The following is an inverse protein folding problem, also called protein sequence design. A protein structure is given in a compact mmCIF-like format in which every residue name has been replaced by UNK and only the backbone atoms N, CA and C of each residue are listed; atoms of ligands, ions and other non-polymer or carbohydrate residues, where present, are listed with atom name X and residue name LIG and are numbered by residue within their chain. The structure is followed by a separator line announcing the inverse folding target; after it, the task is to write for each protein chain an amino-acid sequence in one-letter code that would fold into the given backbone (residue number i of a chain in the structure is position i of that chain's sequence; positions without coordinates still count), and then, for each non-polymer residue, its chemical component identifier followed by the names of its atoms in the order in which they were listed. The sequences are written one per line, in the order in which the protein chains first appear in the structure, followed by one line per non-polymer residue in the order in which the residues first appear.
data_IF_255958332651
#
_entry.id   IF_255958332651
#
_cell.length_a   1.000
_cell.length_b   1.000
_cell.length_c   1.000
_cell.angle_alpha   90.00
_cell.angle_beta   90.00
_cell.angle_gamma   90.00
#
_symmetry.space_group_name_H-M   'P 1'
#
loop_
_entity.id
_entity.type
_entity.pdbx_description
1 polymer ?
#
# COMPACT_ATOMS: atom_id res chain seq x y z
N UNK A 1 -108.83 -15.75 -56.77
CA UNK A 1 -107.84 -15.75 -55.16
C UNK A 1 -107.99 -13.81 -54.99
N UNK A 2 -108.04 -14.01 -53.58
CA UNK A 2 -108.31 -12.94 -52.62
C UNK A 2 -107.18 -12.86 -52.34
N UNK A 3 -106.28 -11.38 -52.60
CA UNK A 3 -105.31 -10.75 -52.23
C UNK A 3 -105.33 -10.23 -50.58
N UNK A 4 -103.90 -10.96 -50.22
CA UNK A 4 -103.72 -10.87 -48.91
C UNK A 4 -103.92 -9.18 -47.90
N UNK A 5 -104.51 -8.78 -47.07
CA UNK A 5 -104.92 -7.58 -46.36
C UNK A 5 -103.98 -7.29 -45.42
N UNK A 6 -103.08 -5.85 -45.88
CA UNK A 6 -102.05 -5.67 -45.46
C UNK A 6 -102.01 -5.62 -43.93
N UNK A 7 -100.88 -5.61 -42.88
CA UNK A 7 -101.00 -5.39 -41.26
C UNK A 7 -101.16 -4.13 -41.14
N UNK A 8 -101.83 -4.10 -40.35
CA UNK A 8 -102.32 -2.38 -39.39
C UNK A 8 -100.77 -2.44 -38.86
N UNK A 9 -100.23 -0.78 -39.05
CA UNK A 9 -99.30 -0.61 -38.48
C UNK A 9 -99.31 -0.54 -36.71
N UNK A 10 -98.37 -0.80 -35.90
CA UNK A 10 -98.36 -0.96 -34.81
C UNK A 10 -98.32 0.45 -33.73
N UNK A 11 -99.34 0.27 -32.71
CA UNK A 11 -99.56 2.12 -32.25
C UNK A 11 -98.11 2.08 -31.62
N UNK A 12 -97.66 3.60 -31.58
CA UNK A 12 -96.80 4.16 -30.99
C UNK A 12 -96.69 3.76 -29.22
N UNK A 13 -95.60 3.56 -28.94
CA UNK A 13 -95.73 3.27 -27.10
C UNK A 13 -95.62 4.70 -26.83
N UNK A 14 -96.25 4.73 -25.84
CA UNK A 14 -96.75 5.84 -24.61
C UNK A 14 -95.48 6.25 -24.01
N UNK A 15 -94.41 7.30 -23.83
CA UNK A 15 -93.50 7.59 -22.74
C UNK A 15 -93.67 7.64 -21.66
N UNK A 16 -92.71 7.47 -21.07
CA UNK A 16 -92.69 6.77 -19.82
C UNK A 16 -92.52 8.26 -18.86
N UNK A 17 -93.15 7.84 -17.84
CA UNK A 17 -93.19 8.95 -16.31
C UNK A 17 -91.85 9.39 -16.33
N UNK A 18 -91.82 10.58 -15.84
CA UNK A 18 -89.85 11.07 -15.30
C UNK A 18 -90.78 10.30 -13.28
N UNK A 19 -89.19 10.39 -12.97
CA UNK A 19 -89.26 9.65 -11.93
C UNK A 19 -89.18 10.31 -10.47
N UNK A 20 -89.77 10.83 -9.93
CA UNK A 20 -89.39 11.96 -8.51
C UNK A 20 -88.60 11.92 -7.78
N UNK A 21 -88.04 12.89 -8.13
CA UNK A 21 -86.79 13.51 -7.25
C UNK A 21 -86.38 12.51 -5.29
N UNK A 22 -85.13 12.26 -5.25
CA UNK A 22 -85.22 11.70 -3.73
C UNK A 22 -85.08 12.55 -2.79
N UNK A 23 -85.85 12.32 -1.85
CA UNK A 23 -85.79 13.16 -0.84
C UNK A 23 -84.33 13.24 0.07
N UNK A 24 -83.93 14.27 0.18
CA UNK A 24 -82.93 15.23 0.58
C UNK A 24 -82.26 13.97 1.98
N UNK A 25 -80.93 13.58 2.00
CA UNK A 25 -80.36 13.16 3.47
C UNK A 25 -80.53 14.12 4.78
N UNK A 26 -81.22 13.91 6.04
CA UNK A 26 -80.92 14.42 7.32
C UNK A 26 -79.49 14.43 7.28
N UNK A 27 -79.02 15.53 8.06
CA UNK A 27 -77.67 15.98 8.70
C UNK A 27 -77.58 14.75 9.94
N UNK A 28 -76.26 14.53 9.94
CA UNK A 28 -75.74 13.31 11.15
C UNK A 28 -75.43 14.00 12.04
N UNK A 29 -75.65 13.45 13.33
CA UNK A 29 -75.11 14.35 14.50
C UNK A 29 -74.15 14.61 14.65
N UNK A 30 -73.80 15.61 15.58
CA UNK A 30 -72.31 16.00 15.72
C UNK A 30 -72.09 14.58 16.71
N UNK A 31 -70.16 14.46 16.47
CA UNK A 31 -69.91 13.29 17.70
C UNK A 31 -69.37 14.32 19.35
N UNK A 32 -69.88 13.39 20.18
CA UNK A 32 -69.26 13.75 21.51
C UNK A 32 -67.59 14.27 21.53
N UNK A 33 -67.24 15.40 22.22
CA UNK A 33 -65.88 15.22 22.69
C UNK A 33 -64.79 14.23 23.62
N UNK A 34 -64.02 13.92 23.02
CA UNK A 34 -63.43 12.65 23.88
C UNK A 34 -63.15 13.19 25.24
N UNK A 35 -63.14 12.34 26.73
CA UNK A 35 -62.90 12.67 27.43
C UNK A 35 -60.92 12.61 27.78
N UNK A 36 -60.35 14.10 28.48
CA UNK A 36 -58.93 14.22 28.75
C UNK A 36 -58.01 12.91 29.54
N UNK A 37 -57.21 12.83 28.89
CA UNK A 37 -56.21 11.73 29.14
C UNK A 37 -55.64 11.65 30.52
N UNK A 38 -55.47 10.87 31.77
CA UNK A 38 -55.14 10.98 32.68
C UNK A 38 -53.65 10.97 32.53
N UNK A 39 -53.23 12.22 33.55
CA UNK A 39 -51.54 12.52 34.12
C UNK A 39 -51.04 11.18 33.95
N UNK A 40 -49.88 10.99 33.61
CA UNK A 40 -49.01 9.66 33.89
C UNK A 40 -48.67 10.28 35.31
N UNK A 41 -48.27 8.77 35.99
CA UNK A 41 -47.41 8.55 37.05
C UNK A 41 -45.65 8.97 37.10
N UNK A 42 -44.75 9.97 37.61
CA UNK A 42 -44.04 10.00 38.30
C UNK A 42 -42.91 8.77 37.84
N UNK A 43 -42.09 8.67 37.14
CA UNK A 43 -40.47 7.71 36.88
C UNK A 43 -40.15 7.25 38.59
N UNK A 44 -40.05 6.63 38.94
CA UNK A 44 -39.04 5.81 40.58
C UNK A 44 -37.87 6.57 40.13
N UNK A 45 -37.06 7.40 40.73
CA UNK A 45 -35.77 7.15 40.88
C UNK A 45 -34.66 5.82 40.50
N UNK A 46 -33.61 6.57 40.12
CA UNK A 46 -32.54 5.57 39.66
C UNK A 46 -31.93 4.86 40.71
N UNK A 47 -31.59 3.63 40.86
CA UNK A 47 -30.47 3.08 42.10
C UNK A 47 -28.93 3.76 41.67
N UNK A 48 -28.56 4.11 42.81
CA UNK A 48 -27.26 4.57 42.51
C UNK A 48 -25.91 3.09 42.06
N UNK A 49 -24.94 3.61 41.47
CA UNK A 49 -24.14 2.90 40.66
C UNK A 49 -23.29 2.39 41.30
N UNK A 50 -22.95 1.30 41.56
CA UNK A 50 -21.88 0.32 42.42
C UNK A 50 -20.39 1.57 42.71
N UNK A 51 -19.48 1.36 43.18
CA UNK A 51 -18.36 2.12 42.79
C UNK A 51 -17.32 0.96 42.11
N UNK A 52 -16.45 1.44 40.90
CA UNK A 52 -15.94 1.00 40.30
C UNK A 52 -14.62 -0.01 40.91
N UNK A 53 -14.12 -1.32 40.96
CA UNK A 53 -13.15 -1.90 41.30
C UNK A 53 -12.01 -0.99 40.78
N UNK A 54 -11.03 -0.73 41.89
CA UNK A 54 -9.19 -0.23 41.88
C UNK A 54 -8.58 -1.15 40.90
N UNK A 55 -8.13 -0.37 39.77
CA UNK A 55 -7.21 -1.25 38.54
C UNK A 55 -5.88 -1.63 39.21
N UNK A 56 -5.70 -2.63 38.89
CA UNK A 56 -3.95 -3.55 38.86
C UNK A 56 -2.80 -2.55 39.23
N UNK A 57 -2.00 -2.79 39.52
CA UNK A 57 -1.06 -1.95 39.55
C UNK A 57 -0.46 -2.52 37.87
N UNK A 58 0.29 -1.55 36.97
CA UNK A 58 1.03 -2.20 35.96
C UNK A 58 2.37 -2.77 36.30
N UNK A 59 2.97 -3.84 35.56
CA UNK A 59 3.96 -4.19 35.12
C UNK A 59 5.14 -3.15 35.12
N UNK A 60 6.25 -3.75 35.71
CA UNK A 60 7.41 -3.52 35.03
C UNK A 60 8.28 -2.91 33.71
N UNK A 61 8.29 -2.05 33.17
CA UNK A 61 8.96 -2.37 31.97
C UNK A 61 9.86 -3.34 31.78
N UNK A 62 10.58 -3.79 30.38
CA UNK A 62 11.45 -4.32 30.47
C UNK A 62 12.74 -3.63 30.06
N UNK A 63 14.04 -3.41 30.67
CA UNK A 63 15.56 -2.47 30.57
C UNK A 63 15.48 -2.49 29.14
N UNK A 64 15.70 -1.54 27.92
CA UNK A 64 15.90 -1.54 26.81
C UNK A 64 17.14 -2.12 26.43
N UNK A 65 17.16 -2.58 25.51
CA UNK A 65 18.03 -3.33 24.52
C UNK A 65 19.55 -2.13 24.89
N UNK A 66 20.99 -2.58 24.69
CA UNK A 66 21.62 -1.35 23.87
C UNK A 66 21.41 -1.50 22.92
N UNK A 67 21.66 -0.37 22.14
CA UNK A 67 21.93 0.21 20.75
C UNK A 67 22.77 -0.29 20.33
N UNK A 68 22.96 -0.84 19.01
CA UNK A 68 24.46 -0.95 18.36
C UNK A 68 24.70 0.24 17.77
N UNK A 69 26.54 -0.10 17.87
CA UNK A 69 27.29 0.74 17.58
C UNK A 69 27.11 1.34 15.94
N UNK A 70 27.47 2.65 15.51
CA UNK A 70 27.68 2.41 13.99
C UNK A 70 28.70 1.63 13.75
N UNK A 71 28.92 1.15 12.36
CA UNK A 71 29.89 0.85 11.73
C UNK A 71 31.03 1.95 11.11
N UNK A 72 32.02 1.44 12.11
CA UNK A 72 32.93 2.48 11.64
C UNK A 72 33.57 2.08 9.91
N UNK A 73 33.64 3.44 9.18
CA UNK A 73 34.23 3.27 7.59
C UNK A 73 35.40 2.53 7.58
N UNK A 74 34.45 0.83 6.43
CA UNK A 74 36.34 0.36 6.71
C UNK A 74 37.04 0.57 5.91
N UNK A 75 38.18 0.47 6.12
CA UNK A 75 39.49 0.75 5.12
C UNK A 75 39.77 -0.60 4.40
N UNK A 76 38.59 -0.79 3.52
CA UNK A 76 39.23 -1.82 3.29
C UNK A 76 39.46 -1.39 0.78
N UNK A 77 39.96 -2.09 0.70
CA UNK A 77 40.47 -1.88 -0.79
C UNK A 77 39.50 -2.58 -1.63
N UNK A 78 38.66 -1.56 -1.74
CA UNK A 78 37.35 -1.96 -2.42
C UNK A 78 37.49 -2.94 -4.01
N UNK A 79 36.93 -3.86 -4.15
CA UNK A 79 36.93 -5.07 -5.21
C UNK A 79 36.91 -3.96 -6.50
N UNK A 80 37.64 -4.14 -7.91
CA UNK A 80 37.86 -3.42 -8.74
C UNK A 80 36.28 -3.18 -9.57
N UNK A 81 35.64 -4.46 -9.29
CA UNK A 81 33.95 -4.43 -9.73
C UNK A 81 33.23 -4.76 -8.69
N UNK A 82 32.31 -4.26 -7.99
CA UNK A 82 31.26 -4.55 -7.33
C UNK A 82 30.30 -5.64 -7.46
N UNK A 83 30.15 -6.72 -6.61
CA UNK A 83 29.34 -7.83 -7.40
C UNK A 83 27.78 -7.85 -6.52
N UNK A 84 27.18 -7.87 -7.57
CA UNK A 84 26.06 -8.04 -7.19
C UNK A 84 25.22 -9.31 -7.08
N UNK A 85 24.93 -9.61 -6.22
CA UNK A 85 24.31 -11.19 -5.59
C UNK A 85 22.94 -11.57 -6.20
N UNK A 86 22.65 -12.88 -6.21
CA UNK A 86 21.10 -13.19 -6.64
C UNK A 86 20.28 -12.87 -5.27
N UNK A 87 20.06 -12.67 -4.19
CA UNK A 87 19.62 -11.70 -3.43
C UNK A 87 19.90 -10.26 -3.18
N UNK A 88 20.14 -9.98 -4.42
CA UNK A 88 20.04 -8.47 -4.34
C UNK A 88 20.54 -7.44 -3.49
N UNK A 89 21.52 -7.67 -2.94
CA UNK A 89 23.09 -7.14 -1.79
C UNK A 89 24.01 -6.88 -3.17
N UNK A 90 24.75 -5.61 -2.73
CA UNK A 90 25.70 -5.11 -3.76
C UNK A 90 27.23 -5.48 -2.54
N UNK A 91 27.99 -6.13 -3.10
CA UNK A 91 29.19 -6.90 -2.37
C UNK A 91 30.41 -5.63 -2.84
N UNK A 92 30.85 -4.93 -2.02
CA UNK A 92 32.24 -3.77 -2.29
C UNK A 92 33.48 -4.30 -2.07
N UNK A 93 33.63 -5.39 -0.78
CA UNK A 93 34.86 -5.78 -0.35
C UNK A 93 34.44 -6.84 -0.04
N UNK A 94 35.50 -7.65 0.82
CA UNK A 94 35.44 -9.13 1.86
C UNK A 94 36.64 -8.47 2.99
N UNK A 95 36.30 -8.57 3.77
CA UNK A 95 37.31 -8.62 5.09
C UNK A 95 37.33 -9.77 6.43
N UNK A 96 38.27 -10.29 6.47
CA UNK A 96 38.08 -11.34 7.31
C UNK A 96 37.48 -12.45 6.86
N UNK A 97 37.47 -12.86 5.59
CA UNK A 97 36.63 -13.90 4.96
C UNK A 97 34.69 -13.36 4.90
N UNK A 98 34.27 -12.36 5.45
CA UNK A 98 33.38 -11.31 5.76
C UNK A 98 32.86 -10.48 4.42
N UNK A 99 31.98 -10.79 3.60
CA UNK A 99 31.34 -9.69 2.54
C UNK A 99 31.12 -8.24 3.26
N UNK A 100 31.29 -7.27 2.59
CA UNK A 100 31.40 -6.07 3.16
C UNK A 100 30.17 -5.75 1.98
N UNK A 101 28.80 -5.10 2.27
CA UNK A 101 27.51 -4.94 1.37
C UNK A 101 27.49 -3.65 1.48
N UNK A 102 27.37 -3.07 0.47
CA UNK A 102 26.64 -1.40 0.17
C UNK A 102 25.15 -1.57 0.65
N UNK A 103 24.62 -0.98 1.52
CA UNK A 103 23.33 -0.25 1.92
C UNK A 103 22.21 0.69 0.93
N UNK A 104 21.37 0.72 0.88
CA UNK A 104 20.66 1.70 0.19
C UNK A 104 20.92 2.88 -0.34
N UNK A 105 21.07 3.47 1.66
CA UNK A 105 21.75 4.77 2.12
C UNK A 105 22.86 5.26 1.66
N UNK A 106 23.67 4.20 1.40
CA UNK A 106 25.29 4.71 0.30
C UNK A 106 26.12 4.25 1.68
N UNK A 107 25.75 4.28 2.70
CA UNK A 107 26.54 2.97 3.73
C UNK A 107 27.15 1.75 3.37
N UNK A 108 28.00 1.11 4.43
CA UNK A 108 28.34 -0.28 3.99
C UNK A 108 28.40 -1.08 5.53
N UNK A 109 28.11 -2.28 5.10
CA UNK A 109 27.56 -3.19 6.55
C UNK A 109 28.55 -4.57 6.37
N UNK A 110 28.96 -4.95 7.12
CA UNK A 110 29.70 -6.49 6.95
C UNK A 110 28.53 -7.53 7.51
N UNK A 111 28.56 -8.59 6.36
CA UNK A 111 27.60 -9.27 6.81
C UNK A 111 28.58 -10.79 6.76
N UNK A 112 28.12 -11.85 7.24
CA UNK A 112 28.51 -13.48 7.33
C UNK A 112 28.15 -13.59 5.91
N UNK A 113 29.18 -14.62 5.56
CA UNK A 113 28.67 -15.03 3.90
C UNK A 113 27.38 -15.76 3.68
N UNK A 114 26.83 -16.69 4.62
CA UNK A 114 25.82 -17.30 4.70
C UNK A 114 24.64 -16.56 4.56
N UNK A 115 24.68 -15.21 4.68
CA UNK A 115 22.99 -14.51 5.36
C UNK A 115 22.75 -13.82 3.97
N UNK A 116 24.17 -13.43 2.87
CA UNK A 116 23.80 -13.51 1.51
C UNK A 116 23.99 -14.57 0.08
N UNK A 117 24.26 -16.10 0.95
CA UNK A 117 24.48 -17.00 0.58
C UNK A 117 25.74 -17.63 0.18
N UNK A 118 26.53 -16.66 0.44
CA UNK A 118 27.85 -17.18 -0.27
C UNK A 118 28.70 -17.85 0.78
N UNK A 119 29.53 -18.84 0.34
CA UNK A 119 30.55 -20.05 0.94
C UNK A 119 31.70 -19.37 1.16
N UNK A 120 32.58 -19.51 2.47
CA UNK A 120 33.88 -18.94 2.84
C UNK A 120 34.25 -20.43 2.21
N UNK A 121 35.28 -20.27 1.23
CA UNK A 121 36.46 -21.40 0.95
C UNK A 121 37.37 -21.46 2.32
N UNK A 122 38.62 -22.99 1.95
CA UNK A 122 39.18 -22.75 3.03
C UNK A 122 40.67 -21.86 3.12
N UNK A 123 40.67 -21.39 1.78
CA UNK A 123 41.86 -20.49 1.43
C UNK A 123 41.05 -18.88 1.99
N UNK A 124 39.77 -18.87 2.42
CA UNK A 124 39.15 -17.62 3.18
C UNK A 124 38.45 -16.45 1.80
N UNK A 125 39.06 -17.10 0.89
CA UNK A 125 37.64 -16.25 -0.48
C UNK A 125 36.63 -16.63 -0.30
N UNK A 126 36.05 -15.97 -0.79
CA UNK A 126 34.11 -15.88 -0.37
C UNK A 126 34.05 -16.26 -1.63
N UNK A 127 33.10 -17.49 -1.90
CA UNK A 127 31.99 -18.05 -3.34
C UNK A 127 30.70 -17.11 -2.81
N UNK A 128 30.34 -16.18 -4.06
CA UNK A 128 29.30 -15.95 -4.08
C UNK A 128 28.51 -16.44 -5.48
N UNK A 129 27.34 -16.50 -5.58
CA UNK A 129 26.12 -16.40 -6.72
C UNK A 129 25.86 -14.89 -6.80
N UNK A 130 26.28 -14.42 -8.24
CA UNK A 130 25.66 -12.99 -9.06
C UNK A 130 24.67 -13.05 -9.38
N UNK A 131 23.91 -12.39 -9.73
CA UNK A 131 22.89 -11.50 -9.97
C UNK A 131 22.32 -12.37 -12.04
N UNK A 132 23.78 -12.68 -12.14
CA UNK A 132 23.36 -13.33 -13.43
C UNK A 132 23.64 -14.78 -13.50
N UNK A 133 23.87 -14.83 -11.91
CA UNK A 133 23.20 -16.88 -12.11
C UNK A 133 24.47 -17.57 -11.98
N UNK A 134 25.51 -16.85 -11.80
CA UNK A 134 26.95 -17.04 -12.18
C UNK A 134 27.76 -16.94 -10.51
N UNK A 135 28.63 -18.05 -9.72
CA UNK A 135 29.41 -18.17 -9.39
C UNK A 135 30.70 -17.12 -9.60
N UNK A 136 30.90 -16.23 -8.53
CA UNK A 136 32.60 -15.37 -8.36
C UNK A 136 33.21 -15.67 -7.48
N UNK A 137 33.98 -15.80 -7.36
CA UNK A 137 34.93 -15.86 -6.19
C UNK A 137 35.54 -14.67 -6.09
N UNK A 138 35.12 -13.86 -4.69
CA UNK A 138 35.68 -12.81 -4.21
C UNK A 138 37.02 -12.78 -3.70
N UNK A 139 38.62 -12.26 -3.92
CA UNK A 139 38.96 -12.38 -2.90
C UNK A 139 39.39 -11.69 -1.59
N UNK A 140 40.47 -11.84 -0.49
CA UNK A 140 40.05 -11.32 0.54
C UNK A 140 41.13 -10.19 0.26
N UNK A 141 39.91 -8.44 0.82
CA UNK A 141 40.91 -7.90 0.92
C UNK A 141 40.52 -7.01 2.19
N UNK A 142 42.17 -6.91 2.79
CA UNK A 142 41.89 -6.30 3.94
C UNK A 142 42.75 -7.19 4.88
N UNK A 143 43.81 -7.85 4.64
CA UNK A 143 45.22 -7.88 5.21
C UNK A 143 46.64 -6.83 4.59
N UNK A 144 46.52 -5.59 5.52
CA UNK A 144 47.72 -5.00 4.83
C UNK A 144 48.95 -5.71 5.76
N UNK A 145 49.49 -6.14 4.42
CA UNK A 145 50.97 -6.30 4.85
C UNK A 145 51.41 -5.80 2.98
N UNK A 146 51.78 -4.66 2.87
CA UNK A 146 52.76 -4.45 2.17
C UNK A 146 51.49 -3.26 0.84
N UNK A 147 50.76 -2.72 0.82
CA UNK A 147 50.59 -1.68 -0.44
C UNK A 147 51.24 -0.55 -0.32
N UNK A 148 52.59 -0.60 -0.85
CA UNK A 148 52.98 0.84 -0.89
C UNK A 148 53.16 0.70 -2.11
N UNK A 149 53.21 1.70 -3.24
CA UNK A 149 52.92 2.38 -4.63
C UNK A 149 51.92 1.58 -5.67
N UNK A 150 50.91 1.98 -5.61
CA UNK A 150 50.55 2.30 -7.07
C UNK A 150 49.03 2.71 -6.85
N UNK A 151 48.89 4.10 -6.61
CA UNK A 151 47.39 4.77 -6.97
C UNK A 151 47.92 5.74 -7.82
N UNK A 152 47.19 5.96 -8.58
CA UNK A 152 47.02 7.58 -9.27
C UNK A 152 47.90 7.04 -11.04
N UNK A 153 46.96 6.39 -12.04
CA UNK A 153 47.10 6.25 -13.41
C UNK A 153 46.33 6.01 -13.97
N UNK A 154 44.76 5.33 -13.77
CA UNK A 154 44.01 5.14 -14.98
C UNK A 154 42.54 6.15 -14.33
N UNK A 155 42.40 7.02 -14.24
CA UNK A 155 40.79 7.86 -14.25
C UNK A 155 40.37 8.75 -15.40
N UNK A 156 41.35 8.72 -16.51
CA UNK A 156 41.35 9.72 -17.40
C UNK A 156 41.04 9.41 -18.74
N UNK A 157 40.05 9.32 -19.68
CA UNK A 157 40.09 9.46 -20.99
C UNK A 157 39.02 7.82 -21.42
N UNK A 158 37.99 7.86 -21.34
CA UNK A 158 36.59 7.96 -22.43
C UNK A 158 36.07 8.72 -22.28
N UNK A 159 36.18 9.92 -23.37
CA UNK A 159 35.71 11.07 -23.54
C UNK A 159 35.94 10.99 -25.22
N UNK A 160 35.34 10.59 -26.10
CA UNK A 160 34.67 10.76 -27.48
C UNK A 160 35.82 10.88 -28.27
N UNK A 161 35.79 10.06 -29.91
CA UNK A 161 36.43 10.04 -31.06
C UNK A 161 35.70 11.46 -31.70
N UNK A 162 36.45 12.51 -31.65
CA UNK A 162 36.17 13.54 -32.61
C UNK A 162 37.38 13.61 -33.54
N UNK A 163 37.66 12.42 -34.20
CA UNK A 163 38.78 13.04 -35.66
C UNK A 163 37.86 13.53 -36.84
N UNK A 164 38.79 14.35 -37.03
CA UNK A 164 38.28 15.10 -38.28
C UNK A 164 37.43 16.66 -38.60
N UNK A 165 37.91 17.72 -38.13
CA UNK A 165 37.30 18.52 -39.72
C UNK A 165 37.95 19.93 -38.93
N UNK A 166 39.39 20.17 -40.02
CA UNK A 166 39.46 21.48 -40.65
C UNK A 166 40.06 22.42 -39.83
N UNK A 167 41.46 22.01 -39.72
CA UNK A 167 42.30 23.54 -39.64
C UNK A 167 42.54 24.47 -40.92
N UNK A 168 41.73 25.63 -40.63
CA UNK A 168 42.08 26.77 -41.83
C UNK A 168 41.44 28.09 -40.99
N UNK A 169 42.47 28.98 -40.99
CA UNK A 169 42.41 30.34 -40.35
C UNK A 169 42.07 30.99 -38.69
N UNK A 170 43.50 31.24 -38.27
CA UNK A 170 43.50 32.79 -38.10
C UNK A 170 44.85 32.90 -37.75
N UNK A 171 45.52 33.63 -38.61
CA UNK A 171 45.56 35.13 -38.97
C UNK A 171 45.78 35.43 -37.63
N UNK A 172 47.30 35.68 -37.59
CA UNK A 172 47.99 36.62 -37.04
C UNK A 172 48.02 37.96 -37.91
N UNK A 173 47.91 39.01 -37.28
CA UNK A 173 48.80 40.35 -37.79
C UNK A 173 48.56 40.88 -39.25
#
# INVERSE_FOLDING_TARGET
PTEPTEPTEPTEPTEPTEPTEPTEPTEPTEPTEPTEPTEPTEPTEPTEPTEPTEPSKPTEPSKPTEPTEPSKPVDTNPIENPVNTDTGEVIVAVEDSKPIIQLADGTTKKVEAKEIGANVQKDGTVTVKGSDGKMKVLPKTGETENIALSIIGSLSTLASGFFLFNRNKKGQA
#
